data_IF_343281472519
#
_entry.id   IF_343281472519
#
_cell.length_a   1.000
_cell.length_b   1.000
_cell.length_c   1.000
_cell.angle_alpha   90.00
_cell.angle_beta   90.00
_cell.angle_gamma   90.00
#
_symmetry.space_group_name_H-M   'P 1'
#
loop_
_entity.id
_entity.type
_entity.pdbx_description
1 polymer ?
#
# COMPACT_ATOMS: atom_id res chain seq x y z
N UNK A 1 5.43 -20.11 27.88
CA UNK A 1 6.89 -19.86 26.89
C UNK A 1 6.49 -18.36 26.58
N UNK A 2 7.59 -17.54 26.47
CA UNK A 2 7.18 -16.26 25.84
C UNK A 2 8.29 -16.21 24.73
N UNK A 3 7.44 -15.51 23.66
CA UNK A 3 7.49 -15.71 22.21
C UNK A 3 8.29 -14.17 21.64
N UNK A 4 9.21 -14.30 21.81
CA UNK A 4 10.07 -12.84 21.31
C UNK A 4 10.19 -12.76 19.58
N UNK A 5 10.03 -10.99 18.91
CA UNK A 5 10.27 -11.07 17.31
C UNK A 5 10.80 -9.96 17.26
N UNK A 6 11.45 -9.62 16.44
CA UNK A 6 12.58 -8.32 15.89
C UNK A 6 11.59 -7.86 15.53
N UNK A 7 10.44 -8.16 14.95
CA UNK A 7 9.35 -6.79 14.84
C UNK A 7 8.08 -7.50 14.53
N UNK A 8 6.91 -6.72 15.31
CA UNK A 8 5.52 -6.85 15.02
C UNK A 8 4.59 -5.61 14.16
N UNK A 9 3.74 -6.16 13.65
CA UNK A 9 3.39 -5.22 12.46
C UNK A 9 1.71 -5.04 13.30
N UNK A 10 1.31 -4.17 13.65
CA UNK A 10 0.23 -3.98 13.75
C UNK A 10 -0.86 -3.77 12.66
N UNK A 11 -1.96 -4.43 12.34
CA UNK A 11 -2.60 -4.53 11.39
C UNK A 11 -2.72 -5.00 10.04
N UNK A 12 -3.23 -5.85 9.35
CA UNK A 12 -2.86 -6.99 7.73
C UNK A 12 -3.42 -5.91 7.13
N UNK A 13 -3.89 -5.00 7.01
CA UNK A 13 -3.71 -3.97 5.62
C UNK A 13 -2.83 -4.20 4.64
N UNK A 14 -3.09 -3.34 3.36
CA UNK A 14 -1.94 -3.81 2.59
C UNK A 14 -0.87 -2.58 2.92
N UNK A 15 -1.56 -1.31 3.43
CA UNK A 15 0.51 -1.17 4.08
C UNK A 15 1.19 -2.06 5.28
N UNK A 16 0.71 -2.86 5.78
CA UNK A 16 1.33 -3.83 6.68
C UNK A 16 1.93 -5.22 6.08
N UNK A 17 0.75 -5.67 5.15
CA UNK A 17 1.34 -6.82 4.37
C UNK A 17 2.14 -6.14 3.57
N UNK A 18 2.29 -4.84 3.21
CA UNK A 18 3.72 -4.70 2.19
C UNK A 18 5.15 -4.36 2.88
N UNK A 19 4.49 -3.96 4.58
CA UNK A 19 5.63 -3.49 5.18
C UNK A 19 6.43 -5.40 5.68
N UNK A 20 5.94 -5.92 5.57
CA UNK A 20 5.80 -7.11 5.98
C UNK A 20 6.90 -7.93 5.45
N UNK A 21 5.89 -8.16 3.54
CA UNK A 21 7.06 -8.83 2.73
C UNK A 21 8.27 -7.66 2.23
N UNK A 22 8.31 -6.54 2.36
CA UNK A 22 10.11 -6.16 2.37
C UNK A 22 10.77 -6.26 3.18
N UNK A 23 10.02 -6.56 4.86
CA UNK A 23 11.29 -6.58 5.51
C UNK A 23 11.71 -8.55 5.55
N UNK A 24 10.85 -9.66 4.81
CA UNK A 24 11.22 -11.03 4.74
C UNK A 24 11.92 -11.12 4.24
N UNK A 25 13.05 -9.62 3.10
CA UNK A 25 14.20 -10.05 2.36
C UNK A 25 14.91 -9.72 3.30
N UNK A 26 14.83 -9.89 4.91
CA UNK A 26 16.23 -9.86 5.87
C UNK A 26 15.59 -10.79 6.27
N UNK A 27 16.65 -11.11 7.56
CA UNK A 27 16.99 -12.57 8.61
C UNK A 27 16.30 -11.77 9.92
N UNK A 28 14.63 -11.47 9.76
CA UNK A 28 13.67 -10.89 10.94
C UNK A 28 12.91 -12.02 11.14
N UNK A 29 12.89 -11.89 12.74
CA UNK A 29 11.65 -12.46 13.22
C UNK A 29 10.30 -11.92 12.96
N UNK A 30 8.93 -12.04 12.72
CA UNK A 30 8.06 -11.11 11.88
C UNK A 30 6.95 -11.83 12.08
N UNK A 31 6.31 -10.41 13.29
CA UNK A 31 4.84 -11.16 13.82
C UNK A 31 4.15 -10.17 13.22
N UNK A 32 2.58 -10.28 12.40
CA UNK A 32 1.76 -9.97 11.88
C UNK A 32 0.48 -9.98 12.60
N UNK A 33 -0.19 -8.84 13.31
CA UNK A 33 -1.26 -9.23 14.42
C UNK A 33 -2.24 -8.53 13.56
N UNK A 34 -3.67 -9.21 13.12
CA UNK A 34 -4.54 -8.77 12.57
C UNK A 34 -6.04 -8.79 13.60
N UNK A 35 -6.56 -7.64 14.27
CA UNK A 35 -7.73 -7.52 15.21
C UNK A 35 -9.21 -8.36 14.26
N UNK A 36 -9.48 -8.75 13.19
CA UNK A 36 -10.04 -8.96 12.10
C UNK A 36 -10.05 -10.66 11.95
N UNK A 37 -10.72 -11.53 12.03
CA UNK A 37 -10.76 -12.85 11.16
C UNK A 37 -10.06 -12.81 9.94
N UNK A 38 -9.79 -11.65 8.86
CA UNK A 38 -9.29 -11.92 7.82
C UNK A 38 -8.68 -10.60 7.80
N UNK A 39 -7.74 -10.80 6.56
CA UNK A 39 -7.00 -9.33 6.55
C UNK A 39 -7.88 -8.54 5.44
N UNK A 40 -6.94 -7.34 5.50
CA UNK A 40 -8.28 -6.49 4.58
C UNK A 40 -9.37 -6.49 5.08
N UNK A 41 -9.81 -6.28 5.75
CA UNK A 41 -11.49 -6.35 6.43
C UNK A 41 -11.74 -5.21 6.15
N UNK A 42 -10.63 -3.69 6.60
CA UNK A 42 -11.01 -2.03 6.95
C UNK A 42 -10.85 -1.55 5.20
N UNK A 43 -10.11 -0.27 5.62
CA UNK A 43 -9.78 0.24 4.65
C UNK A 43 -9.29 -0.10 3.21
N UNK A 44 -8.34 -1.25 3.41
CA UNK A 44 -8.02 -1.64 2.36
C UNK A 44 -9.24 -2.51 1.55
N UNK A 45 -10.02 -3.21 2.36
CA UNK A 45 -10.42 -3.98 1.64
C UNK A 45 -11.83 -3.08 1.15
N UNK A 46 -12.20 -1.86 1.00
CA UNK A 46 -13.14 -1.08 1.57
C UNK A 46 -12.99 0.41 0.53
N UNK A 47 -12.35 0.57 -0.47
CA UNK A 47 -11.93 1.93 -1.11
C UNK A 47 -12.03 1.95 -2.81
N UNK A 48 -11.75 2.95 -3.45
CA UNK A 48 -12.01 2.65 -4.88
C UNK A 48 -11.23 2.00 -5.89
N UNK A 49 -10.24 1.48 -5.43
CA UNK A 49 -9.20 0.82 -5.91
C UNK A 49 -8.46 2.27 -6.94
N UNK A 50 -8.34 3.10 -6.77
CA UNK A 50 -7.55 3.76 -7.49
C UNK A 50 -6.26 4.50 -7.34
N UNK A 51 -5.71 3.98 -7.98
CA UNK A 51 -3.54 4.49 -7.61
C UNK A 51 -3.55 6.11 -7.81
N UNK A 52 -3.45 6.29 -6.80
CA UNK A 52 -3.21 7.92 -7.25
C UNK A 52 -1.92 8.46 -8.10
N UNK A 53 -1.71 9.37 -8.68
CA UNK A 53 -0.85 10.06 -9.85
C UNK A 53 0.03 10.90 -8.94
N UNK A 54 -0.63 11.52 -7.82
CA UNK A 54 0.34 12.36 -6.86
C UNK A 54 -0.01 14.00 -6.84
N UNK A 55 -0.62 14.07 -7.96
CA UNK A 55 -0.75 15.72 -8.41
C UNK A 55 -1.74 16.24 -7.53
N UNK A 56 -2.74 15.57 -6.27
CA UNK A 56 -3.97 16.29 -5.87
C UNK A 56 -3.15 16.43 -4.20
N UNK A 57 -1.97 16.11 -4.14
CA UNK A 57 -1.27 16.76 -2.94
C UNK A 57 -0.34 17.78 -2.95
N UNK A 58 0.14 18.63 -2.09
CA UNK A 58 1.09 19.84 -2.10
C UNK A 58 2.51 18.99 -2.96
N UNK A 59 2.57 20.39 -3.99
CA UNK A 59 4.23 20.32 -4.43
C UNK A 59 5.08 20.07 -2.94
N UNK A 60 5.86 19.15 -3.13
CA UNK A 60 7.32 18.49 -2.15
C UNK A 60 6.97 18.09 -0.88
N UNK A 61 5.62 17.09 -0.90
CA UNK A 61 4.98 16.85 0.15
C UNK A 61 5.25 15.36 0.63
N UNK A 62 5.75 15.00 1.63
CA UNK A 62 6.20 13.54 1.32
C UNK A 62 5.05 12.47 0.78
N UNK A 63 3.57 12.60 1.27
CA UNK A 63 2.49 12.48 0.47
C UNK A 63 2.78 12.32 -0.98
N UNK A 64 2.89 13.41 -1.37
CA UNK A 64 2.91 13.65 -2.96
C UNK A 64 4.25 12.66 -3.60
N UNK A 65 5.28 12.96 -3.09
CA UNK A 65 6.52 12.20 -3.31
C UNK A 65 6.27 10.77 -3.40
N UNK A 66 5.61 10.02 -2.53
CA UNK A 66 5.18 8.56 -2.14
C UNK A 66 4.29 8.34 -3.11
N UNK A 67 3.15 9.16 -3.64
CA UNK A 67 2.23 8.79 -4.36
C UNK A 67 2.87 8.66 -6.04
N UNK A 68 3.60 9.56 -6.34
CA UNK A 68 4.60 9.53 -7.94
C UNK A 68 5.28 8.04 -7.42
N UNK A 69 6.12 8.14 -6.78
CA UNK A 69 7.30 6.85 -6.82
C UNK A 69 6.23 5.14 -6.21
N UNK A 70 4.73 4.95 -5.97
CA UNK A 70 4.52 4.26 -5.50
C UNK A 70 3.53 3.87 -6.92
N UNK A 71 3.34 4.29 -7.66
CA UNK A 71 2.82 4.90 -9.25
C UNK A 71 3.40 4.17 -9.66
N UNK A 72 4.71 4.42 -9.88
CA UNK A 72 5.93 4.18 -11.16
C UNK A 72 5.62 2.75 -10.86
N UNK A 73 6.06 2.04 -9.61
CA UNK A 73 6.29 0.41 -9.44
C UNK A 73 5.26 -0.61 -9.73
N UNK A 74 3.73 0.28 -9.77
CA UNK A 74 2.40 -0.55 -9.52
C UNK A 74 2.77 -1.79 -10.90
N UNK A 75 3.49 -1.57 -12.04
CA UNK A 75 3.20 -2.29 -12.96
C UNK A 75 3.84 -3.42 -12.60
N UNK A 76 5.19 -3.74 -12.37
CA UNK A 76 5.92 -4.50 -11.42
C UNK A 76 5.34 -4.79 -10.16
N UNK A 77 5.00 -4.38 -9.43
CA UNK A 77 4.30 -5.25 -8.62
C UNK A 77 3.00 -5.94 -8.95
N UNK A 78 2.17 -5.68 -10.04
CA UNK A 78 1.19 -6.03 -10.35
C UNK A 78 1.43 -7.52 -10.84
N UNK A 79 2.73 -7.49 -11.51
CA UNK A 79 3.11 -8.84 -12.05
C UNK A 79 3.66 -9.53 -11.21
N UNK A 80 4.33 -8.96 -10.21
CA UNK A 80 4.96 -9.95 -9.41
C UNK A 80 4.00 -10.99 -8.38
N UNK A 81 2.73 -10.07 -7.69
CA UNK A 81 1.90 -10.49 -7.31
C UNK A 81 0.65 -10.72 -8.21
N UNK A 82 1.02 -10.91 -9.17
CA UNK A 82 -0.17 -11.16 -9.89
C UNK A 82 -1.79 -10.95 -9.47
N UNK A 83 -2.27 -9.27 -9.51
CA UNK A 83 -3.28 -8.19 -9.31
C UNK A 83 -3.62 -8.21 -10.59
N UNK A 84 -4.46 -7.92 -11.01
CA UNK A 84 -4.88 -6.90 -12.25
C UNK A 84 -4.74 -5.37 -11.86
N UNK A 85 -3.96 -4.61 -12.55
CA UNK A 85 -3.96 -3.07 -12.87
C UNK A 85 -3.81 -2.72 -14.46
N UNK A 86 -4.69 -1.17 -14.41
CA UNK A 86 -4.88 -0.65 -15.95
C UNK A 86 -4.35 0.63 -15.70
N UNK A 87 -3.47 0.96 -16.06
CA UNK A 87 -3.61 2.55 -16.84
C UNK A 87 -4.35 2.96 -17.24
N UNK A 88 -5.44 3.18 -17.31
CA UNK A 88 -6.36 4.03 -18.21
C UNK A 88 -6.28 5.19 -17.95
N UNK A 89 -5.76 5.94 -17.36
CA UNK A 89 -5.83 7.50 -17.10
C UNK A 89 -7.06 8.40 -16.38
N UNK A 90 -7.28 9.42 -16.13
CA UNK A 90 -8.03 9.93 -15.18
C UNK A 90 -8.40 11.07 -15.66
N UNK A 91 -9.90 11.90 -15.39
CA UNK A 91 -10.01 12.84 -16.19
C UNK A 91 -10.36 14.11 -14.73
N UNK A 92 -10.23 15.13 -14.77
CA UNK A 92 -9.82 16.04 -14.14
C UNK A 92 -11.04 17.32 -14.46
N UNK A 93 -12.25 17.32 -13.53
CA UNK A 93 -13.30 18.25 -14.20
C UNK A 93 -12.95 19.42 -12.94
N UNK A 94 -12.91 20.95 -13.85
CA UNK A 94 -12.61 21.58 -12.79
C UNK A 94 -14.03 22.90 -13.17
N UNK A 95 -14.85 23.43 -12.12
CA UNK A 95 -15.62 24.28 -12.41
C UNK A 95 -15.40 25.96 -12.44
N UNK A 96 -14.13 26.40 -12.54
CA UNK A 96 -13.39 27.82 -12.31
C UNK A 96 -12.46 27.68 -13.66
N UNK A 97 -12.51 28.91 -14.12
CA UNK A 97 -11.64 29.05 -15.24
C UNK A 97 -10.36 29.40 -14.79
#
# INVERSE_FOLDING_TARGET
>A
MKKQYDVVIIGAGVVGSAIARELSRYKLSIAVLEKNLDVCNETSGRNSAVVHGGFANPIGSLKAKCCVEGNKIMDQLAEELNFPFKRCGKVLVGNTP
#
